data_IF_204753663337
#
_entry.id   IF_204753663337
#
_cell.length_a   1.000
_cell.length_b   1.000
_cell.length_c   1.000
_cell.angle_alpha   90.00
_cell.angle_beta   90.00
_cell.angle_gamma   90.00
#
_symmetry.space_group_name_H-M   'P 1'
#
loop_
_entity.id
_entity.type
_entity.pdbx_description
1 polymer ?
#
# COMPACT_ATOMS: atom_id res chain seq x y z
N UNK A 1 6.53 -20.63 22.72
CA UNK A 1 6.61 -19.73 24.10
C UNK A 1 7.90 -20.35 24.57
N UNK A 2 8.56 -21.59 24.92
CA UNK A 2 9.72 -21.79 25.11
C UNK A 2 10.82 -21.23 24.63
N UNK A 3 10.48 -21.32 23.46
CA UNK A 3 12.06 -21.04 22.81
C UNK A 3 12.20 -19.18 22.94
N UNK A 4 10.92 -18.68 23.29
CA UNK A 4 11.31 -16.65 23.18
C UNK A 4 11.63 -16.57 24.86
N UNK A 5 11.20 -17.54 25.73
CA UNK A 5 11.28 -17.53 27.24
C UNK A 5 12.65 -18.47 27.14
N UNK A 6 13.69 -18.82 26.67
CA UNK A 6 14.68 -19.01 26.18
C UNK A 6 15.41 -18.02 25.73
N UNK A 7 15.37 -17.29 24.77
CA UNK A 7 15.78 -16.26 24.19
C UNK A 7 15.61 -15.18 25.05
N UNK A 8 14.36 -14.74 25.87
CA UNK A 8 14.74 -13.50 26.94
C UNK A 8 15.47 -14.15 28.06
N UNK A 9 15.77 -15.35 28.62
CA UNK A 9 16.85 -15.68 29.25
C UNK A 9 18.08 -15.54 28.75
N UNK A 10 18.26 -15.89 27.62
CA UNK A 10 19.84 -16.33 27.11
C UNK A 10 20.06 -15.10 26.67
N UNK A 11 19.92 -14.02 27.40
CA UNK A 11 20.77 -12.55 26.39
C UNK A 11 20.27 -11.70 25.43
N UNK A 12 19.20 -12.09 25.40
CA UNK A 12 17.87 -11.92 24.14
C UNK A 12 18.71 -11.13 23.13
N UNK A 13 19.37 -11.97 23.07
CA UNK A 13 20.02 -11.13 21.31
C UNK A 13 19.01 -10.87 19.52
N UNK A 14 19.22 -9.87 19.65
CA UNK A 14 18.33 -9.79 17.76
C UNK A 14 18.12 -10.66 16.97
N UNK A 15 19.64 -10.94 16.35
CA UNK A 15 20.01 -12.06 15.75
C UNK A 15 19.32 -13.29 15.77
N UNK A 16 19.07 -14.41 16.95
CA UNK A 16 18.57 -14.91 17.14
C UNK A 16 17.11 -15.16 17.78
N UNK A 17 16.46 -14.07 17.44
CA UNK A 17 15.14 -14.19 17.68
C UNK A 17 14.52 -15.24 16.88
N UNK A 18 13.37 -16.15 18.06
CA UNK A 18 12.64 -17.24 17.18
C UNK A 18 11.12 -16.53 16.64
N UNK A 19 11.35 -15.88 15.64
CA UNK A 19 10.48 -15.63 14.74
C UNK A 19 9.51 -16.36 14.03
N UNK A 20 10.27 -17.73 13.92
CA UNK A 20 9.34 -18.84 13.38
C UNK A 20 8.44 -19.48 14.43
N UNK A 21 8.91 -19.51 15.61
CA UNK A 21 7.75 -20.25 16.82
C UNK A 21 6.83 -19.20 16.92
N UNK A 22 6.81 -17.81 16.79
CA UNK A 22 6.12 -16.26 17.74
C UNK A 22 5.14 -16.57 16.30
N UNK A 23 5.86 -16.86 14.61
CA UNK A 23 4.31 -16.61 13.93
C UNK A 23 3.60 -17.64 14.01
N UNK A 24 4.18 -18.79 13.84
CA UNK A 24 3.20 -19.96 14.22
C UNK A 24 2.08 -20.07 14.91
N UNK A 25 2.41 -19.46 16.15
CA UNK A 25 1.07 -18.76 16.84
C UNK A 25 0.25 -17.65 16.47
N UNK A 26 0.71 -16.41 15.97
CA UNK A 26 -0.15 -16.04 15.13
C UNK A 26 -0.81 -16.06 14.16
N UNK A 27 0.03 -16.98 13.51
CA UNK A 27 -0.58 -18.03 12.08
C UNK A 27 -1.90 -18.78 12.40
N UNK A 28 -1.56 -19.64 13.33
CA UNK A 28 -2.65 -20.56 14.34
C UNK A 28 -3.72 -19.68 14.99
N UNK A 29 -3.58 -19.08 15.67
CA UNK A 29 -5.02 -18.87 15.75
C UNK A 29 -5.44 -16.89 15.67
N UNK A 30 -4.50 -16.16 14.51
CA UNK A 30 -5.18 -14.99 14.09
C UNK A 30 -4.48 -13.66 15.57
N UNK A 31 -3.63 -12.42 14.91
CA UNK A 31 -3.69 -12.05 15.48
C UNK A 31 -4.31 -11.44 16.68
N UNK A 32 -5.37 -10.77 16.48
CA UNK A 32 -6.35 -10.44 17.12
C UNK A 32 -6.75 -11.56 18.59
N UNK A 33 -6.29 -13.12 18.39
CA UNK A 33 -6.89 -13.85 19.15
C UNK A 33 -5.36 -14.36 20.01
N UNK A 34 -4.35 -13.48 19.86
CA UNK A 34 -3.34 -14.22 20.32
C UNK A 34 -3.40 -13.99 22.22
N UNK A 35 -2.82 -15.28 22.42
CA UNK A 35 -2.65 -15.26 24.19
C UNK A 35 -1.95 -14.27 24.71
N UNK A 36 -2.38 -13.45 25.56
CA UNK A 36 -2.16 -12.82 26.42
C UNK A 36 -0.48 -12.73 27.11
N UNK A 37 -0.47 -14.22 27.40
CA UNK A 37 0.81 -14.38 28.08
C UNK A 37 2.27 -14.19 27.41
N UNK A 38 1.84 -15.03 25.72
CA UNK A 38 3.06 -14.73 24.18
C UNK A 38 2.86 -12.71 24.48
N UNK A 39 1.85 -12.62 24.38
CA UNK A 39 1.73 -11.14 24.26
C UNK A 39 2.66 -10.24 25.40
N UNK A 40 2.67 -10.78 26.64
CA UNK A 40 3.06 -9.78 27.69
C UNK A 40 4.88 -10.46 27.00
N UNK A 41 5.54 -11.82 26.75
CA UNK A 41 6.53 -12.03 26.68
C UNK A 41 7.17 -11.36 24.93
N UNK A 42 5.85 -10.79 24.57
CA UNK A 42 7.03 -10.61 23.27
C UNK A 42 7.10 -8.75 23.44
N UNK A 43 6.16 -8.08 24.60
CA UNK A 43 6.19 -6.93 25.29
C UNK A 43 7.84 -6.66 26.20
N UNK A 44 8.09 -7.55 26.75
CA UNK A 44 9.39 -8.00 27.55
C UNK A 44 10.54 -7.85 26.55
N UNK A 45 10.54 -8.57 25.51
CA UNK A 45 11.35 -8.53 24.44
C UNK A 45 11.49 -7.42 24.17
N UNK A 46 10.47 -6.70 23.64
CA UNK A 46 10.31 -5.13 23.09
C UNK A 46 11.28 -4.59 23.83
N UNK A 47 11.18 -4.48 25.42
CA UNK A 47 11.86 -3.68 25.96
C UNK A 47 13.18 -4.20 26.46
N UNK A 48 13.72 -5.63 26.38
CA UNK A 48 15.15 -5.50 25.85
C UNK A 48 15.83 -4.91 24.57
N UNK A 49 15.03 -4.88 23.42
CA UNK A 49 15.40 -4.53 22.16
C UNK A 49 15.88 -2.91 22.18
N UNK A 50 14.84 -1.94 22.77
CA UNK A 50 14.69 -0.60 22.90
C UNK A 50 15.57 -0.52 23.86
N UNK A 51 15.91 -1.28 25.42
CA UNK A 51 17.51 -0.78 25.77
C UNK A 51 18.76 -0.97 25.12
N UNK A 52 18.66 -1.96 24.10
CA UNK A 52 20.33 -2.23 23.60
C UNK A 52 20.22 -1.06 22.95
N UNK A 53 18.90 -0.67 21.76
CA UNK A 53 19.05 0.39 20.70
C UNK A 53 19.62 2.02 21.33
N UNK A 54 19.04 1.94 22.61
CA UNK A 54 19.51 3.24 23.19
C UNK A 54 21.30 3.20 23.61
N UNK A 55 21.84 1.99 24.01
CA UNK A 55 23.64 1.51 24.51
C UNK A 55 24.28 1.96 23.02
N UNK A 56 23.64 1.07 21.92
CA UNK A 56 24.30 1.66 20.60
C UNK A 56 24.29 2.82 20.03
N UNK A 57 25.61 3.58 19.37
CA UNK A 57 25.56 4.42 18.86
C UNK A 57 24.49 4.65 17.40
N UNK A 58 24.58 5.32 16.77
CA UNK A 58 23.21 5.86 16.04
C UNK A 58 22.79 5.17 14.51
N UNK A 59 23.97 3.67 14.29
CA UNK A 59 23.73 2.79 13.92
C UNK A 59 22.72 1.70 14.38
N UNK A 60 21.38 1.60 14.04
CA UNK A 60 20.39 0.80 14.52
C UNK A 60 20.82 -0.48 13.69
N UNK A 61 21.41 -1.49 14.08
CA UNK A 61 22.10 -2.79 13.59
C UNK A 61 20.78 -3.15 12.55
N UNK A 62 20.68 -4.25 11.36
CA UNK A 62 19.69 -4.23 10.60
C UNK A 62 18.69 -5.38 11.58
N UNK A 63 19.60 -6.29 12.14
CA UNK A 63 18.84 -7.33 13.03
C UNK A 63 18.01 -6.51 14.01
N UNK A 64 18.44 -5.75 15.02
CA UNK A 64 17.38 -5.04 15.73
C UNK A 64 16.70 -3.95 15.13
N UNK A 65 16.94 -3.36 14.05
CA UNK A 65 15.79 -2.67 13.81
C UNK A 65 15.03 -4.01 13.01
N UNK A 66 15.01 -4.44 12.50
CA UNK A 66 14.39 -5.74 12.15
C UNK A 66 12.75 -6.19 12.87
N UNK A 67 13.79 -6.65 14.17
CA UNK A 67 12.80 -7.22 15.79
C UNK A 67 11.88 -5.61 16.12
N UNK A 68 12.81 -4.73 15.76
CA UNK A 68 11.89 -3.93 16.39
C UNK A 68 10.34 -3.56 15.51
N UNK A 69 10.90 -3.34 14.32
CA UNK A 69 9.97 -3.09 13.23
C UNK A 69 8.64 -3.94 13.48
N UNK A 70 9.11 -5.49 13.86
CA UNK A 70 8.20 -6.87 13.55
C UNK A 70 7.60 -7.09 15.43
N UNK A 71 8.48 -6.74 16.37
CA UNK A 71 7.87 -6.41 17.19
C UNK A 71 6.70 -4.86 17.34
N UNK A 72 6.99 -3.87 16.82
CA UNK A 72 5.81 -3.16 16.44
C UNK A 72 4.65 -3.25 16.04
N UNK A 73 5.03 -4.27 15.09
CA UNK A 73 3.79 -5.11 14.17
C UNK A 73 2.67 -6.19 15.57
N UNK A 74 3.41 -6.94 15.56
CA UNK A 74 3.07 -7.76 16.15
C UNK A 74 1.93 -7.60 17.27
N UNK A 75 2.44 -6.29 18.12
CA UNK A 75 2.38 -5.80 19.04
C UNK A 75 1.47 -4.54 19.20
N UNK A 76 1.01 -4.00 18.16
CA UNK A 76 -0.06 -3.10 17.43
C UNK A 76 -1.31 -3.20 18.43
N UNK A 77 -2.40 -4.09 18.07
CA UNK A 77 -3.37 -4.28 19.46
C UNK A 77 -3.22 -4.54 20.85
N UNK A 78 -2.02 -5.12 21.03
CA UNK A 78 -1.69 -5.01 22.72
C UNK A 78 -1.55 -3.50 22.97
N UNK A 79 -0.86 -2.74 22.36
CA UNK A 79 -0.71 -0.86 22.50
C UNK A 79 -2.32 -0.54 22.06
N UNK A 80 -3.30 -1.25 21.11
CA UNK A 80 -4.31 0.10 21.30
C UNK A 80 -4.10 0.76 20.20
N UNK A 81 -2.75 0.71 19.62
CA UNK A 81 -1.76 1.24 18.43
C UNK A 81 -2.78 1.06 17.10
N UNK A 82 -3.41 -0.16 16.91
CA UNK A 82 -3.86 -0.98 16.32
C UNK A 82 -4.57 0.31 14.49
N UNK A 83 -3.22 0.27 13.43
CA UNK A 83 -3.52 1.04 12.41
C UNK A 83 -3.22 1.00 10.85
N UNK A 84 -3.79 1.27 9.85
CA UNK A 84 -3.37 0.53 8.36
C UNK A 84 -2.26 -0.08 8.35
N UNK A 85 -1.17 0.89 8.80
CA UNK A 85 0.57 0.71 8.51
C UNK A 85 1.06 -0.43 9.44
N UNK A 86 0.56 -0.79 10.63
CA UNK A 86 0.76 -2.05 11.26
C UNK A 86 -0.18 -3.23 10.91
N UNK A 87 -1.27 -3.02 10.49
CA UNK A 87 -1.85 -4.28 10.29
C UNK A 87 -1.30 -5.23 8.46
N UNK A 88 -0.55 -3.54 7.65
CA UNK A 88 0.11 -4.12 6.46
C UNK A 88 1.40 -4.25 6.94
N UNK A 89 1.88 -4.30 8.02
CA UNK A 89 3.21 -4.40 8.26
C UNK A 89 4.38 -3.20 7.15
N UNK A 90 3.92 -2.52 6.85
CA UNK A 90 4.80 -1.69 5.77
C UNK A 90 6.00 -1.22 6.13
N UNK A 91 6.70 -1.27 7.23
CA UNK A 91 7.43 -0.74 7.66
C UNK A 91 8.79 -2.03 7.47
N UNK A 92 8.40 -3.28 7.81
CA UNK A 92 8.92 -4.66 7.38
C UNK A 92 9.46 -4.49 5.95
N UNK A 93 8.45 -4.28 5.06
CA UNK A 93 8.34 -4.05 3.14
C UNK A 93 9.17 -3.13 3.24
N UNK A 94 9.97 -2.06 3.83
CA UNK A 94 10.08 -1.15 3.33
C UNK A 94 9.34 0.20 2.69
N UNK A 95 8.18 -0.36 2.40
CA UNK A 95 7.06 0.86 1.86
C UNK A 95 7.06 2.02 2.91
N UNK A 96 6.75 3.19 2.08
CA UNK A 96 7.50 4.67 2.95
C UNK A 96 6.48 4.55 3.85
N UNK A 97 7.81 4.76 5.13
CA UNK A 97 7.53 4.84 6.28
C UNK A 97 8.38 6.46 6.51
N UNK A 98 8.91 7.01 5.81
CA UNK A 98 9.92 7.98 5.70
C UNK A 98 9.59 9.23 4.88
N UNK A 99 10.61 9.95 4.50
CA UNK A 99 10.78 11.12 4.04
C UNK A 99 11.77 11.40 2.84
N UNK A 100 12.56 10.18 2.76
CA UNK A 100 13.81 10.11 1.82
C UNK A 100 12.81 10.69 0.28
N UNK A 101 13.32 11.87 0.10
CA UNK A 101 13.38 12.49 -1.51
C UNK A 101 14.73 13.09 -1.77
N UNK A 102 15.43 12.50 -3.25
CA UNK A 102 16.51 13.41 -3.57
C UNK A 102 17.75 12.02 -4.01
N UNK A 103 17.83 11.42 -5.59
CA UNK A 103 18.69 10.87 -5.65
C UNK A 103 19.06 11.31 -6.97
N UNK A 104 20.35 10.40 -7.59
CA UNK A 104 20.75 10.75 -8.99
C UNK A 104 20.03 9.68 -9.54
N UNK A 105 20.28 10.18 -10.97
CA UNK A 105 19.77 9.16 -12.15
C UNK A 105 19.65 7.73 -12.15
N UNK A 106 20.75 7.27 -11.63
CA UNK A 106 20.89 5.53 -11.42
C UNK A 106 20.32 5.45 -10.08
N UNK A 107 20.10 6.01 -8.97
CA UNK A 107 19.79 5.96 -7.73
C UNK A 107 17.96 5.81 -8.22
N UNK A 108 17.25 6.66 -8.78
CA UNK A 108 15.73 6.39 -9.33
C UNK A 108 15.73 5.72 -10.50
N UNK A 109 16.37 4.89 -11.23
CA UNK A 109 16.17 4.02 -12.12
C UNK A 109 16.59 2.76 -11.21
N UNK A 110 17.23 2.64 -10.15
CA UNK A 110 17.33 1.52 -9.18
C UNK A 110 16.65 1.08 -8.12
N UNK A 111 15.70 1.95 -8.05
CA UNK A 111 14.29 2.87 -7.26
C UNK A 111 13.20 2.19 -7.92
N UNK A 112 13.05 2.49 -9.33
CA UNK A 112 11.65 2.10 -10.01
C UNK A 112 12.26 0.56 -9.76
N UNK A 113 12.63 0.22 -10.76
CA UNK A 113 13.15 -1.70 -10.84
C UNK A 113 13.01 -2.40 -9.23
N UNK A 114 13.56 -1.78 -7.72
CA UNK A 114 13.09 -2.21 -6.82
C UNK A 114 11.25 -2.43 -6.58
N UNK A 115 10.50 -1.28 -7.30
CA UNK A 115 9.42 -1.28 -6.70
C UNK A 115 8.70 -2.27 -7.71
N UNK A 116 9.19 -2.44 -8.71
CA UNK A 116 8.79 -3.41 -9.61
C UNK A 116 9.12 -4.68 -9.16
N UNK A 117 10.09 -4.80 -8.77
CA UNK A 117 10.74 -6.52 -8.16
C UNK A 117 9.40 -6.21 -6.72
N UNK A 118 9.51 -5.45 -5.87
CA UNK A 118 8.39 -5.48 -4.92
C UNK A 118 7.32 -6.01 -5.17
N UNK A 119 6.42 -5.16 -6.27
CA UNK A 119 5.28 -5.92 -6.44
C UNK A 119 4.93 -6.90 -6.87
N UNK A 120 5.97 -7.42 -7.72
CA UNK A 120 6.20 -8.96 -8.49
C UNK A 120 6.47 -10.04 -7.19
N UNK A 121 7.20 -9.39 -5.77
CA UNK A 121 7.04 -10.29 -5.02
C UNK A 121 6.14 -10.46 -4.42
N UNK A 122 5.29 -9.38 -4.11
CA UNK A 122 4.15 -9.54 -3.36
C UNK A 122 2.68 -10.36 -3.65
N UNK A 123 2.66 -10.41 -5.20
CA UNK A 123 1.92 -10.90 -5.67
C UNK A 123 1.99 -12.58 -6.58
N UNK A 124 3.13 -12.38 -6.55
CA UNK A 124 3.62 -13.32 -6.73
C UNK A 124 3.68 -15.18 -5.13
N UNK A 125 3.73 -14.27 -4.11
CA UNK A 125 3.51 -14.67 -2.66
C UNK A 125 1.86 -15.17 -2.34
N UNK A 126 0.97 -14.52 -2.98
CA UNK A 126 0.04 -14.39 -2.58
C UNK A 126 -0.32 -15.25 -3.63
N UNK A 127 0.16 -15.75 -4.96
CA UNK A 127 -0.12 -16.52 -5.99
C UNK A 127 0.42 -17.76 -5.30
N UNK A 128 1.34 -17.85 -4.51
CA UNK A 128 2.34 -19.31 -3.71
C UNK A 128 1.64 -19.69 -3.07
N UNK A 129 0.86 -18.77 -1.98
CA UNK A 129 -0.43 -19.28 -0.96
C UNK A 129 -1.40 -19.91 -1.58
N UNK A 130 -1.79 -19.13 -2.41
CA UNK A 130 -3.04 -20.07 -3.28
C UNK A 130 -3.02 -21.44 -4.13
N UNK A 131 -1.66 -21.50 -4.61
CA UNK A 131 -1.11 -22.77 -5.25
C UNK A 131 -0.79 -23.70 -3.65
N UNK A 132 -0.15 -23.37 -2.23
CA UNK A 132 0.03 -24.33 -1.70
C UNK A 132 -1.47 -24.62 -0.78
N UNK A 133 -2.44 -23.65 -0.52
CA UNK A 133 -3.68 -23.64 -0.53
C UNK A 133 -4.60 -25.05 -1.28
N UNK A 134 -4.65 -24.97 -2.23
CA UNK A 134 -4.97 -25.72 -3.18
C UNK A 134 -4.33 -27.08 -3.24
N UNK A 135 -2.68 -27.39 -3.17
CA UNK A 135 -2.41 -28.67 -2.71
C UNK A 135 -2.58 -28.92 -1.92
N UNK A 136 -2.83 -28.63 -0.38
CA UNK A 136 -3.30 -29.15 0.76
C UNK A 136 -1.87 -29.19 1.47
N UNK A 137 -0.87 -28.19 0.95
CA UNK A 137 0.56 -28.29 1.56
C UNK A 137 0.85 -27.15 2.60
N UNK A 138 -0.35 -26.47 2.83
CA UNK A 138 -0.48 -25.17 3.60
C UNK A 138 -1.48 -25.42 4.94
N UNK A 139 -1.67 -25.46 5.91
CA UNK A 139 -2.31 -25.15 6.89
C UNK A 139 -2.86 -23.68 7.33
N UNK A 140 -2.13 -22.47 7.10
CA UNK A 140 -2.17 -21.34 6.77
C UNK A 140 -4.25 -21.00 6.35
N UNK A 141 -4.59 -20.09 7.49
CA UNK A 141 -6.39 -19.58 6.89
C UNK A 141 -6.93 -20.87 6.52
N UNK A 142 -7.12 -21.47 6.97
CA UNK A 142 -8.13 -22.93 6.75
C UNK A 142 -9.15 -22.21 6.70
N UNK A 143 -9.83 -21.25 7.02
CA UNK A 143 -11.07 -21.14 6.31
C UNK A 143 -11.68 -20.39 5.49
N UNK A 144 -12.43 -20.90 4.96
CA UNK A 144 -13.09 -19.87 4.06
C UNK A 144 -12.70 -20.23 2.37
N UNK A 145 -11.82 -21.48 2.58
CA UNK A 145 -11.03 -21.58 1.26
C UNK A 145 -11.67 -21.85 -0.20
N UNK A 146 -11.32 -21.16 -1.15
CA UNK A 146 -12.04 -21.12 -2.66
C UNK A 146 -12.08 -22.44 -2.90
N UNK A 147 -12.91 -22.85 -4.08
CA UNK A 147 -13.09 -23.47 -4.94
C UNK A 147 -12.30 -23.30 -6.05
N UNK A 148 -11.75 -24.82 -6.06
CA UNK A 148 -10.61 -24.69 -7.28
C UNK A 148 -10.48 -23.88 -8.73
N UNK A 149 -11.75 -23.81 -9.04
CA UNK A 149 -12.37 -22.39 -10.69
C UNK A 149 -12.42 -21.18 -10.23
N UNK A 150 -12.43 -20.82 -8.64
CA UNK A 150 -11.71 -19.39 -8.02
C UNK A 150 -10.15 -19.16 -8.16
N UNK A 151 -9.50 -20.29 -7.65
CA UNK A 151 -8.32 -20.66 -7.25
C UNK A 151 -7.90 -20.09 -8.97
N UNK A 152 -7.76 -20.96 -10.01
CA UNK A 152 -7.53 -20.85 -11.27
C UNK A 152 -7.92 -19.67 -12.14
N UNK A 153 -9.20 -18.79 -11.69
CA UNK A 153 -9.17 -17.14 -11.83
C UNK A 153 -8.49 -16.44 -11.23
N UNK A 154 -7.61 -16.55 -10.35
CA UNK A 154 -6.64 -15.80 -9.38
C UNK A 154 -5.12 -16.10 -9.57
N UNK A 155 -4.79 -17.18 -9.91
CA UNK A 155 -3.60 -17.31 -10.73
C UNK A 155 -3.63 -16.35 -12.10
N UNK A 156 -4.56 -16.62 -12.85
CA UNK A 156 -4.41 -15.97 -14.15
C UNK A 156 -4.28 -13.97 -13.94
N UNK A 157 -5.37 -13.84 -12.94
CA UNK A 157 -5.47 -12.21 -12.72
C UNK A 157 -4.25 -11.78 -11.96
N UNK A 158 -3.71 -12.63 -11.29
CA UNK A 158 -2.34 -12.29 -10.47
C UNK A 158 -1.05 -12.08 -11.36
N UNK A 159 -0.88 -13.15 -12.50
CA UNK A 159 -0.04 -13.16 -13.45
C UNK A 159 -0.10 -11.93 -14.45
N UNK A 160 -1.57 -11.64 -14.73
CA UNK A 160 -2.18 -10.47 -15.63
C UNK A 160 -1.27 -8.87 -14.79
N UNK A 161 -1.76 -9.40 -13.42
CA UNK A 161 -1.13 -7.74 -12.73
C UNK A 161 -0.11 -7.83 -12.48
N UNK A 162 0.50 -8.39 -12.66
CA UNK A 162 2.08 -7.94 -12.34
C UNK A 162 2.81 -8.43 -13.87
N UNK A 163 2.30 -8.48 -15.71
CA UNK A 163 3.05 -8.78 -16.34
C UNK A 163 3.79 -7.49 -16.75
N UNK A 164 3.22 -5.82 -16.81
CA UNK A 164 3.50 -4.74 -16.70
C UNK A 164 4.78 -4.64 -16.03
N UNK A 165 4.89 -4.99 -14.95
CA UNK A 165 6.45 -5.07 -14.18
C UNK A 165 7.36 -5.81 -14.41
N UNK A 166 6.83 -7.59 -14.53
CA UNK A 166 7.60 -8.73 -15.38
C UNK A 166 8.64 -7.99 -16.60
N UNK A 167 7.81 -7.18 -17.63
CA UNK A 167 8.07 -7.36 -19.06
C UNK A 167 9.53 -6.02 -18.71
N UNK A 168 9.05 -5.03 -17.67
CA UNK A 168 10.00 -4.07 -17.21
C UNK A 168 11.31 -4.51 -16.56
N UNK A 169 11.02 -5.59 -15.87
CA UNK A 169 12.39 -6.25 -15.43
C UNK A 169 13.28 -6.80 -15.94
N UNK A 170 12.63 -6.80 -17.56
CA UNK A 170 12.92 -8.18 -18.59
C UNK A 170 13.28 -9.51 -18.59
N UNK A 171 12.08 -9.89 -17.76
CA UNK A 171 11.28 -11.77 -17.59
C UNK A 171 10.14 -11.64 -18.03
N UNK A 172 10.19 -12.98 -18.35
CA UNK A 172 8.63 -13.42 -19.16
C UNK A 172 8.57 -14.27 -18.35
N UNK A 173 7.13 -14.69 -18.39
CA UNK A 173 6.30 -15.88 -17.41
C UNK A 173 4.93 -16.39 -19.20
N UNK A 174 5.35 -17.13 -19.78
CA UNK A 174 4.93 -17.72 -20.18
C UNK A 174 4.37 -19.41 -20.40
N UNK A 175 3.44 -19.23 -19.74
CA UNK A 175 2.45 -20.81 -19.63
C UNK A 175 1.23 -20.36 -19.93
N UNK A 176 0.20 -21.30 -20.75
CA UNK A 176 -0.96 -21.36 -20.93
C UNK A 176 -1.75 -21.67 -19.80
N UNK A 177 -1.28 -22.15 -19.28
CA UNK A 177 -2.11 -23.26 -17.90
C UNK A 177 -1.83 -21.93 -16.45
N UNK A 178 -3.14 -21.58 -15.97
CA UNK A 178 -2.33 -20.51 -14.77
C UNK A 178 -2.09 -20.89 -13.56
N UNK A 179 -2.27 -22.27 -13.26
CA UNK A 179 -1.62 -22.77 -12.26
C UNK A 179 0.26 -22.84 -12.62
N UNK A 180 0.71 -23.18 -13.29
CA UNK A 180 2.22 -23.38 -14.25
C UNK A 180 2.61 -22.49 -13.92
N UNK A 181 1.82 -21.38 -15.26
CA UNK A 181 2.19 -19.88 -15.00
C UNK A 181 2.43 -18.81 -13.54
N UNK A 182 1.50 -19.30 -12.48
CA UNK A 182 1.45 -18.57 -11.19
C UNK A 182 2.76 -19.34 -10.20
N UNK A 183 3.24 -20.89 -10.79
CA UNK A 183 4.21 -21.24 -10.14
C UNK A 183 5.83 -20.84 -10.79
N UNK A 184 5.61 -20.61 -11.59
CA UNK A 184 6.53 -20.22 -12.66
C UNK A 184 6.95 -18.77 -12.30
N UNK A 185 6.01 -17.78 -12.16
CA UNK A 185 6.27 -16.56 -11.86
C UNK A 185 6.96 -16.37 -9.81
N UNK A 186 6.44 -17.36 -9.41
CA UNK A 186 6.70 -17.21 -8.06
C UNK A 186 8.45 -17.87 -7.84
N UNK A 187 8.24 -19.10 -8.40
CA UNK A 187 9.41 -19.25 -8.81
C UNK A 187 10.90 -18.16 -8.82
N UNK A 188 10.26 -17.78 -10.23
CA UNK A 188 11.51 -15.97 -10.21
C UNK A 188 11.71 -15.51 -9.38
N UNK A 189 10.46 -15.63 -8.42
CA UNK A 189 10.44 -13.99 -7.96
C UNK A 189 11.22 -14.63 -6.22
N UNK A 190 11.17 -15.69 -6.35
CA UNK A 190 11.91 -16.68 -5.66
C UNK A 190 13.78 -16.40 -6.01
N UNK A 191 14.02 -16.58 -6.99
CA UNK A 191 15.54 -16.71 -7.57
C UNK A 191 16.14 -15.13 -7.18
N UNK A 192 15.51 -14.41 -7.43
CA UNK A 192 15.98 -12.62 -7.36
C UNK A 192 15.98 -11.99 -5.88
N UNK A 193 15.28 -12.40 -4.77
CA UNK A 193 15.15 -12.31 -3.75
C UNK A 193 16.42 -12.81 -2.80
N UNK A 194 16.67 -11.70 -1.82
CA UNK A 194 17.79 -11.58 -0.66
C UNK A 194 16.97 -12.38 -0.02
N UNK A 195 17.68 -13.21 0.83
CA UNK A 195 17.78 -13.58 2.32
C UNK A 195 16.95 -12.34 3.06
N UNK A 196 17.19 -11.06 3.05
CA UNK A 196 16.54 -10.14 3.89
C UNK A 196 15.06 -9.77 3.25
N UNK A 197 15.05 -10.02 2.23
CA UNK A 197 13.46 -9.47 1.69
C UNK A 197 13.08 -10.67 1.52
N UNK A 198 13.12 -12.12 1.89
CA UNK A 198 12.31 -13.35 1.59
C UNK A 198 11.78 -13.15 3.33
N UNK A 199 13.01 -12.79 3.99
CA UNK A 199 12.40 -12.57 5.33
C UNK A 199 11.79 -11.36 5.76
N UNK A 200 11.73 -10.51 5.08
CA UNK A 200 10.71 -8.85 4.91
C UNK A 200 9.51 -9.57 4.31
N UNK A 201 9.40 -10.23 3.55
CA UNK A 201 7.91 -10.50 3.34
C UNK A 201 6.84 -11.41 3.76
N UNK A 202 7.65 -12.78 4.29
CA UNK A 202 7.01 -13.43 5.35
C UNK A 202 7.00 -12.78 6.70
N UNK A 203 7.63 -11.85 7.73
CA UNK A 203 7.57 -11.33 8.81
C UNK A 203 5.90 -10.43 8.80
N UNK A 204 5.97 -9.94 7.59
CA UNK A 204 5.13 -8.87 6.58
C UNK A 204 3.53 -9.69 6.56
N UNK A 205 3.38 -10.49 7.25
CA UNK A 205 1.77 -11.36 6.36
C UNK A 205 1.62 -12.20 8.58
N UNK A 206 1.04 -11.22 9.05
CA UNK A 206 0.25 -11.59 10.32
C UNK A 206 -1.30 -11.06 10.17
N UNK A 207 -2.14 -11.92 9.41
CA UNK A 207 -3.31 -12.44 9.85
C UNK A 207 -4.22 -11.66 10.50
N UNK A 208 -5.28 -10.93 10.99
CA UNK A 208 -5.98 -10.71 12.26
C UNK A 208 -6.78 -12.16 12.43
N UNK A 209 -7.28 -13.10 11.14
CA UNK A 209 -7.93 -13.78 11.71
C UNK A 209 -7.54 -15.17 11.07
N UNK A 210 -8.56 -16.12 10.95
CA UNK A 210 -8.01 -17.38 9.72
C UNK A 210 -8.93 -17.94 8.66
N UNK A 211 -8.85 -16.50 8.01
CA UNK A 211 -9.90 -16.51 6.73
C UNK A 211 -8.82 -15.94 5.64
N UNK A 212 -9.42 -17.11 4.66
CA UNK A 212 -8.40 -17.40 3.54
C UNK A 212 -7.72 -16.04 2.80
N UNK A 213 -8.95 -15.49 2.27
CA UNK A 213 -8.68 -14.12 0.94
C UNK A 213 -7.92 -12.80 2.30
N UNK A 214 -8.01 -13.13 3.43
CA UNK A 214 -7.00 -12.05 4.48
C UNK A 214 -5.43 -11.98 3.82
N UNK A 215 -5.34 -13.56 3.40
CA UNK A 215 -3.80 -13.20 2.67
C UNK A 215 -3.46 -12.63 1.60
N UNK A 216 -4.71 -12.44 0.51
CA UNK A 216 -5.23 -11.59 -0.87
C UNK A 216 -5.18 -10.16 -0.66
N UNK A 217 -5.96 -10.01 0.40
CA UNK A 217 -6.53 -8.33 0.91
C UNK A 217 -4.98 -8.25 1.34
N UNK A 218 -4.34 -8.32 1.75
CA UNK A 218 -2.42 -7.63 2.99
C UNK A 218 -1.70 -7.24 1.22
N UNK A 219 -1.61 -8.80 0.29
CA UNK A 219 -0.93 -8.37 -0.52
C UNK A 219 -1.29 -7.63 -1.68
N UNK A 220 -2.57 -7.47 -1.64
CA UNK A 220 -3.14 -6.98 -2.87
C UNK A 220 -2.73 -4.87 -2.17
N UNK A 221 -3.28 -4.90 -1.02
CA UNK A 221 -2.77 -3.36 -0.57
C UNK A 221 -1.73 -2.88 -0.24
N UNK A 222 -1.04 -3.71 0.19
CA UNK A 222 0.58 -3.86 0.14
C UNK A 222 1.53 -3.51 -1.11
N UNK A 223 0.52 -4.16 -2.29
CA UNK A 223 0.97 -3.90 -3.63
C UNK A 223 0.65 -2.25 -4.39
N UNK A 224 -0.55 -2.18 -3.40
CA UNK A 224 -1.05 -0.82 -4.24
C UNK A 224 -0.29 -0.03 -3.14
N UNK A 225 0.28 -0.15 -1.94
CA UNK A 225 0.98 1.29 -1.45
C UNK A 225 1.91 1.33 -2.03
N UNK A 226 2.92 -0.26 -2.57
CA UNK A 226 4.21 0.42 -3.62
C UNK A 226 4.02 1.09 -4.85
N UNK A 227 2.53 1.11 -5.29
CA UNK A 227 2.07 1.82 -6.62
C UNK A 227 2.43 3.05 -6.49
N UNK A 228 1.85 3.22 -5.06
CA UNK A 228 1.44 4.98 -4.48
C UNK A 228 2.62 5.45 -4.04
N UNK A 229 3.53 4.53 -3.33
CA UNK A 229 5.08 4.92 -3.44
C UNK A 229 5.85 5.75 -4.27
N UNK A 230 6.05 4.56 -5.62
CA UNK A 230 6.08 4.80 -6.56
C UNK A 230 5.90 6.39 -7.74
N UNK A 231 4.42 6.63 -7.20
CA UNK A 231 4.07 7.41 -7.88
C UNK A 231 4.34 8.99 -7.04
N UNK A 232 4.41 9.12 -5.46
CA UNK A 232 5.09 10.39 -5.15
C UNK A 232 6.77 10.56 -5.31
N UNK A 233 7.12 9.48 -5.85
CA UNK A 233 8.63 9.61 -6.42
C UNK A 233 8.70 10.62 -7.55
N UNK A 234 7.55 9.88 -8.58
CA UNK A 234 7.19 10.59 -9.73
C UNK A 234 6.90 11.63 -9.83
N UNK A 235 6.10 12.39 -8.84
CA UNK A 235 5.63 13.52 -8.88
C UNK A 235 6.49 14.65 -8.08
N UNK A 236 7.68 14.27 -7.18
CA UNK A 236 8.91 14.80 -6.62
C UNK A 236 9.88 15.48 -7.55
N UNK A 237 9.86 13.92 -8.94
CA UNK A 237 10.75 14.41 -9.97
C UNK A 237 10.38 15.49 -10.70
N UNK A 238 8.81 14.73 -10.84
CA UNK A 238 7.54 16.20 -12.03
C UNK A 238 8.22 17.83 -11.16
N UNK A 239 8.22 17.89 -10.10
CA UNK A 239 8.23 19.15 -9.45
C UNK A 239 9.42 19.45 -9.61
N UNK A 240 10.55 19.09 -9.47
CA UNK A 240 12.27 19.46 -9.63
C UNK A 240 12.09 19.87 -11.20
N UNK A 241 11.50 18.83 -11.96
CA UNK A 241 11.91 19.28 -13.57
C UNK A 241 11.02 20.48 -13.63
N UNK A 242 9.63 20.75 -13.80
CA UNK A 242 8.97 22.27 -13.46
C UNK A 242 10.00 23.18 -13.21
N UNK A 243 10.53 22.95 -11.88
CA UNK A 243 11.07 23.91 -11.33
C UNK A 243 12.45 24.40 -11.97
N UNK A 244 13.18 23.44 -12.78
CA UNK A 244 14.31 23.69 -13.72
C UNK A 244 13.83 24.08 -14.79
N UNK A 245 12.67 24.24 -15.35
CA UNK A 245 11.90 24.51 -16.68
C UNK A 245 12.30 23.74 -17.76
N UNK A 246 11.81 22.17 -17.34
CA UNK A 246 12.31 21.09 -18.02
C UNK A 246 11.34 20.45 -18.10
N UNK A 247 10.07 21.16 -19.53
CA UNK A 247 9.33 20.90 -19.54
C UNK A 247 8.72 19.15 -20.42
N UNK A 248 9.66 18.82 -21.23
CA UNK A 248 9.94 17.38 -21.54
C UNK A 248 9.75 16.19 -20.71
N UNK A 249 11.32 16.76 -19.64
CA UNK A 249 11.34 15.89 -18.64
C UNK A 249 9.99 15.74 -17.81
N UNK A 250 9.39 16.72 -17.39
CA UNK A 250 8.25 16.53 -16.55
C UNK A 250 6.96 15.76 -16.85
N UNK A 251 6.66 16.15 -17.99
CA UNK A 251 6.10 15.25 -19.04
C UNK A 251 6.63 13.91 -19.06
N UNK A 252 7.48 13.51 -19.68
CA UNK A 252 8.44 11.84 -19.46
C UNK A 252 7.33 11.39 -18.11
N UNK A 253 8.03 12.28 -16.91
CA UNK A 253 7.67 11.61 -15.25
C UNK A 253 5.72 11.51 -15.02
N UNK A 254 5.68 12.20 -15.16
CA UNK A 254 4.20 12.75 -15.19
C UNK A 254 3.31 11.04 -16.50
N UNK A 255 3.85 10.70 -17.60
CA UNK A 255 2.98 10.12 -18.10
C UNK A 255 3.98 8.63 -17.49
N UNK A 256 5.25 8.87 -17.35
CA UNK A 256 5.64 7.40 -16.33
C UNK A 256 4.46 6.93 -15.14
N UNK A 257 3.91 7.64 -14.24
CA UNK A 257 3.63 7.91 -13.35
C UNK A 257 1.79 7.47 -14.05
N UNK A 258 1.47 7.87 -15.01
CA UNK A 258 0.24 7.59 -15.48
C UNK A 258 0.27 6.28 -15.72
N UNK A 259 1.33 5.27 -16.52
CA UNK A 259 1.14 4.30 -17.03
C UNK A 259 1.41 3.54 -15.84
N UNK A 260 2.46 3.62 -14.90
CA UNK A 260 2.28 2.88 -13.74
C UNK A 260 0.96 2.71 -12.83
N UNK A 261 0.11 3.54 -12.65
CA UNK A 261 -1.39 3.25 -12.57
C UNK A 261 -2.40 3.03 -13.05
N UNK A 262 -2.29 3.09 -14.30
CA UNK A 262 -2.94 2.48 -15.33
C UNK A 262 -2.77 0.72 -15.41
N UNK A 263 -1.39 0.45 -15.18
CA UNK A 263 -0.74 -0.85 -15.32
C UNK A 263 -0.91 -1.27 -13.79
N UNK A 264 -1.12 -0.99 -13.01
CA UNK A 264 -2.00 -1.64 -11.59
C UNK A 264 -3.11 -2.15 -12.03
N UNK A 265 -4.52 -1.64 -12.40
CA UNK A 265 -5.75 -1.41 -12.67
C UNK A 265 -5.99 -3.08 -12.99
N UNK A 266 -5.46 -4.03 -13.12
CA UNK A 266 -5.77 -5.33 -13.13
C UNK A 266 -5.54 -6.02 -11.56
N UNK A 267 -4.98 -5.17 -10.35
CA UNK A 267 -5.11 -5.94 -9.22
C UNK A 267 -6.64 -5.34 -8.24
N UNK A 268 -7.19 -4.63 -8.97
CA UNK A 268 -8.55 -3.99 -8.63
C UNK A 268 -9.36 -5.67 -9.48
N UNK A 269 -9.00 -6.54 -10.32
CA UNK A 269 -9.49 -7.42 -10.30
C UNK A 269 -9.68 -8.71 -10.04
N UNK A 270 -8.06 -8.74 -9.48
CA UNK A 270 -7.06 -9.57 -8.47
C UNK A 270 -8.24 -9.88 -6.74
N UNK A 271 -8.09 -8.69 -6.45
CA UNK A 271 -8.94 -7.92 -5.52
C UNK A 271 -10.34 -8.38 -5.48
N UNK A 272 -11.01 -8.23 -6.74
CA UNK A 272 -12.66 -8.14 -6.63
C UNK A 272 -12.97 -9.82 -6.72
N UNK A 273 -12.17 -10.53 -7.23
CA UNK A 273 -12.03 -12.34 -6.51
C UNK A 273 -12.22 -13.16 -5.38
N UNK A 274 -11.83 -11.24 -4.43
CA UNK A 274 -12.16 -12.14 -2.72
C UNK A 274 -13.61 -12.75 -2.79
N UNK A 275 -14.11 -13.03 -1.75
CA UNK A 275 -15.51 -13.55 -1.28
C UNK A 275 -16.00 -12.67 -0.29
N UNK A 276 -16.93 -12.14 -0.41
CA UNK A 276 -17.59 -10.93 -0.02
C UNK A 276 -18.09 -11.54 1.39
N UNK A 277 -17.94 -12.63 1.97
CA UNK A 277 -18.26 -13.08 3.39
C UNK A 277 -16.77 -13.18 4.15
N UNK A 278 -15.89 -13.64 3.42
CA UNK A 278 -14.29 -13.96 4.10
C UNK A 278 -14.28 -12.01 4.36
N UNK A 279 -14.05 -11.02 3.64
CA UNK A 279 -14.32 -10.10 3.88
C UNK A 279 -15.40 -9.91 5.04
N UNK A 280 -16.13 -9.59 5.17
CA UNK A 280 -17.16 -9.36 6.69
C UNK A 280 -16.56 -10.33 7.50
N UNK A 281 -16.11 -11.55 7.85
CA UNK A 281 -15.42 -12.07 8.45
C UNK A 281 -14.33 -11.47 9.42
N UNK A 282 -13.39 -11.17 8.37
CA UNK A 282 -11.93 -10.66 9.17
C UNK A 282 -12.11 -9.36 9.37
N UNK A 283 -12.65 -8.23 8.85
CA UNK A 283 -13.45 -6.95 9.07
C UNK A 283 -13.64 -7.29 10.47
N UNK A 284 -14.37 -7.73 10.57
CA UNK A 284 -15.03 -7.77 12.29
C UNK A 284 -13.71 -7.09 13.43
N UNK A 285 -12.40 -7.18 12.85
CA UNK A 285 -10.94 -7.95 13.73
C UNK A 285 -10.31 -6.63 13.06
N UNK A 286 -10.27 -5.76 12.08
CA UNK A 286 -9.42 -4.59 11.50
C UNK A 286 -9.71 -3.26 11.67
N UNK A 287 -11.20 -3.37 12.95
CA UNK A 287 -11.29 -1.91 13.51
C UNK A 287 -10.65 -1.05 13.96
N UNK A 288 -10.00 0.33 13.27
CA UNK A 288 -9.13 1.18 13.89
C UNK A 288 -7.96 1.28 12.73
N UNK A 289 -8.24 -0.02 11.83
CA UNK A 289 -7.26 -0.01 10.64
C UNK A 289 -8.30 0.41 9.24
N UNK A 290 -7.65 1.03 8.66
CA UNK A 290 -8.83 1.59 7.25
C UNK A 290 -7.34 2.66 6.20
N UNK A 291 -7.92 2.01 4.86
CA UNK A 291 -6.89 2.48 3.79
C UNK A 291 -7.21 3.79 3.38
N UNK A 292 -8.05 4.69 4.44
CA UNK A 292 -8.30 6.03 4.55
C UNK A 292 -7.36 7.11 5.45
N UNK A 293 -6.58 5.80 6.12
CA UNK A 293 -5.17 5.56 6.58
C UNK A 293 -3.50 5.45 5.32
N UNK A 294 -3.68 5.38 4.86
CA UNK A 294 -2.48 5.25 3.76
C UNK A 294 -1.57 6.45 3.27
N UNK A 295 -0.73 6.14 4.12
CA UNK A 295 0.32 7.41 4.20
C UNK A 295 0.98 7.86 2.62
N UNK A 296 1.28 6.50 1.79
CA UNK A 296 1.85 6.89 0.08
C UNK A 296 0.61 7.41 -0.04
N UNK A 297 -0.96 7.05 -0.63
CA UNK A 297 -1.90 7.59 -0.78
C UNK A 297 -2.09 9.27 -0.70
N UNK A 298 -1.94 10.00 0.41
CA UNK A 298 -2.53 10.71 0.80
C UNK A 298 -0.68 11.70 0.58
N UNK A 299 0.38 11.24 0.31
CA UNK A 299 1.79 11.79 0.15
C UNK A 299 1.42 12.13 -1.30
N UNK A 300 1.37 11.06 -2.03
CA UNK A 300 0.65 11.14 -3.78
C UNK A 300 -0.10 12.36 -4.16
N UNK A 301 -1.50 12.24 -3.39
CA UNK A 301 -2.43 13.24 -3.14
C UNK A 301 -1.88 15.28 -3.29
N UNK A 302 -1.31 14.90 -2.23
CA UNK A 302 -0.46 16.22 -1.12
C UNK A 302 0.66 16.74 -2.40
N UNK A 303 1.48 15.79 -3.41
CA UNK A 303 2.29 16.40 -4.29
C UNK A 303 1.54 16.83 -5.78
N UNK A 304 0.37 16.38 -5.60
CA UNK A 304 -1.01 16.23 -6.81
C UNK A 304 -0.97 18.34 -7.05
N UNK A 305 -1.64 18.17 -5.64
CA UNK A 305 -2.09 19.88 -4.88
C UNK A 305 -2.04 19.96 -4.01
N UNK A 306 -1.74 21.34 -3.45
CA UNK A 306 -2.04 21.47 -1.87
C UNK A 306 -3.62 21.28 -1.53
N UNK A 307 -3.90 20.21 -0.41
CA UNK A 307 -5.23 19.71 0.23
C UNK A 307 -5.77 21.52 0.79
N UNK A 308 -6.78 21.70 0.38
CA UNK A 308 -7.46 22.92 1.55
C UNK A 308 -9.04 22.30 1.78
N UNK A 309 -8.86 23.53 3.00
CA UNK A 309 -10.09 23.72 3.88
C UNK A 309 -11.08 22.05 4.36
N UNK A 310 -12.16 21.90 4.19
CA UNK A 310 -12.36 19.88 4.89
C UNK A 310 -11.96 19.31 4.34
N UNK A 311 -10.96 19.47 3.27
CA UNK A 311 -10.20 18.34 3.05
C UNK A 311 -8.80 17.65 4.22
N UNK A 312 -8.24 18.64 4.19
CA UNK A 312 -7.25 18.93 5.08
C UNK A 312 -7.37 18.50 6.58
N UNK A 313 -8.63 19.03 6.91
CA UNK A 313 -9.10 18.67 8.23
C UNK A 313 -10.10 17.29 8.49
N UNK A 314 -9.93 16.15 7.06
CA UNK A 314 -10.86 15.24 6.96
C UNK A 314 -9.91 14.38 7.67
N UNK A 315 -10.84 13.19 8.30
CA UNK A 315 -10.04 11.43 9.30
C UNK A 315 -9.07 11.21 7.91
N UNK A 316 -8.90 11.23 7.00
CA UNK A 316 -7.91 11.28 6.05
C UNK A 316 -6.34 11.72 6.73
N UNK A 317 -6.25 13.01 6.65
CA UNK A 317 -5.21 13.81 6.75
C UNK A 317 -4.62 13.97 8.11
N UNK A 318 -6.14 13.92 9.09
CA UNK A 318 -5.56 13.82 10.48
C UNK A 318 -4.81 12.77 11.06
N UNK A 319 -5.34 11.42 10.26
CA UNK A 319 -4.20 10.08 10.38
C UNK A 319 -2.86 10.14 9.66
N UNK A 320 -2.22 11.03 9.44
CA UNK A 320 -1.03 11.53 8.29
C UNK A 320 -0.52 13.26 9.38
N UNK A 321 -0.13 13.72 10.14
CA UNK A 321 0.03 14.71 10.81
C UNK A 321 1.30 15.39 10.04
N UNK A 322 1.83 14.55 9.88
CA UNK A 322 3.21 15.04 9.10
C UNK A 322 2.87 15.03 7.49
N UNK A 323 2.27 14.86 6.97
CA UNK A 323 1.66 15.22 5.95
C UNK A 323 0.82 16.79 5.69
N UNK A 324 -0.18 16.59 6.61
CA UNK A 324 -1.06 17.57 7.17
C UNK A 324 0.05 19.09 7.59
N UNK A 325 0.93 18.57 8.04
CA UNK A 325 1.49 19.83 8.29
C UNK A 325 2.35 20.70 7.28
N UNK A 326 2.92 19.76 6.56
CA UNK A 326 4.00 20.05 5.22
C UNK A 326 2.93 20.59 4.45
N UNK A 327 1.48 20.04 4.47
CA UNK A 327 0.71 21.29 3.77
C UNK A 327 0.17 22.34 3.70
N UNK A 328 0.03 22.69 5.23
CA UNK A 328 0.03 23.86 6.18
C UNK A 328 0.97 25.11 6.02
N UNK A 329 2.14 24.29 5.76
CA UNK A 329 3.46 25.55 5.82
C UNK A 329 3.49 25.47 4.11
N UNK A 330 2.89 25.17 2.97
CA UNK A 330 3.34 25.23 1.71
C UNK A 330 3.88 24.63 1.00
N UNK A 331 4.19 23.42 1.61
CA UNK A 331 5.42 22.26 0.85
C UNK A 331 4.74 21.91 -0.58
N UNK A 332 5.80 21.25 -1.59
CA UNK A 332 5.66 22.04 -2.87
C UNK A 332 4.75 20.81 -3.60
N UNK A 333 4.29 21.49 -4.75
CA UNK A 333 3.01 20.63 -5.09
C UNK A 333 3.29 20.84 -6.62
N UNK A 334 2.93 20.12 -7.92
CA UNK A 334 3.06 19.98 -9.21
C UNK A 334 2.18 21.43 -9.57
N UNK A 335 0.86 21.18 -8.90
CA UNK A 335 0.02 22.35 -9.13
C UNK A 335 0.73 24.29 -8.64
N UNK A 336 1.99 24.20 -7.47
CA UNK A 336 2.50 25.31 -6.88
C UNK A 336 3.63 25.31 -8.14
N UNK A 337 4.44 24.21 -8.46
CA UNK A 337 5.47 24.24 -9.00
C UNK A 337 4.98 25.19 -10.90
N UNK A 338 3.86 24.48 -11.40
CA UNK A 338 3.53 24.82 -12.21
C UNK A 338 2.85 25.97 -12.45
N UNK A 339 2.22 26.90 -11.48
CA UNK A 339 2.07 28.25 -11.51
C UNK A 339 2.86 28.92 -11.00
N UNK A 340 4.58 28.85 -10.66
CA UNK A 340 5.04 29.19 -10.58
C UNK A 340 5.85 29.53 -11.40
N UNK A 341 6.48 28.19 -12.13
CA UNK A 341 7.05 28.44 -13.53
C UNK A 341 6.55 29.02 -14.48
N UNK A 342 4.66 29.41 -14.60
CA UNK A 342 4.63 29.93 -15.87
C UNK A 342 4.73 31.12 -15.30
N UNK A 343 4.65 31.89 -14.12
CA UNK A 343 4.56 33.01 -13.75
C UNK A 343 6.11 33.74 -13.83
N UNK A 344 6.92 33.00 -13.95
CA UNK A 344 8.44 33.46 -13.69
C UNK A 344 8.57 33.29 -15.19
N UNK A 345 8.09 32.59 -16.07
CA UNK A 345 8.43 32.63 -17.30
C UNK A 345 9.19 31.24 -17.70
N UNK A 346 9.64 30.69 -17.12
CA UNK A 346 10.41 29.61 -17.13
C UNK A 346 9.33 28.54 -17.66
N UNK A 347 8.25 28.23 -18.08
CA UNK A 347 7.40 27.29 -18.97
C UNK A 347 6.15 28.57 -19.25
N UNK A 348 6.60 28.38 -21.06
CA UNK A 348 5.38 28.91 -21.72
C UNK A 348 5.33 28.14 -23.13
N UNK A 349 3.87 28.76 -23.65
CA UNK A 349 3.54 27.89 -24.87
C UNK A 349 3.54 26.53 -25.21
N UNK A 350 4.48 25.53 -26.06
CA UNK A 350 4.25 24.47 -26.32
C UNK A 350 4.96 23.91 -25.43
N UNK A 351 5.94 24.35 -24.31
CA UNK A 351 6.33 23.56 -23.24
C UNK A 351 5.29 23.31 -22.11
N UNK A 352 4.41 24.47 -21.73
CA UNK A 352 3.56 24.46 -20.66
C UNK A 352 2.49 23.72 -21.30
N UNK A 353 1.62 23.64 -22.89
CA UNK A 353 0.86 23.23 -22.97
C UNK A 353 0.93 21.41 -23.21
N UNK A 354 2.50 20.81 -23.21
CA UNK A 354 2.73 19.47 -22.66
C UNK A 354 2.49 19.08 -21.78
N UNK A 355 3.02 19.98 -20.73
CA UNK A 355 2.94 19.56 -19.28
C UNK A 355 1.36 19.27 -18.82
N UNK A 356 0.23 20.53 -19.23
CA UNK A 356 -0.74 20.20 -18.88
C UNK A 356 -1.58 19.58 -18.97
N UNK A 357 -1.15 19.00 -20.30
CA UNK A 357 -1.46 17.78 -21.38
C UNK A 357 -1.20 16.81 -20.34
N UNK A 358 -0.32 15.94 -20.03
CA UNK A 358 0.28 15.16 -18.88
C UNK A 358 -0.54 15.10 -17.72
N UNK A 359 -0.65 16.42 -16.81
CA UNK A 359 -1.23 16.80 -15.90
C UNK A 359 -2.75 15.88 -15.81
N UNK A 360 -3.15 16.59 -17.04
CA UNK A 360 -5.09 15.56 -17.35
C UNK A 360 -4.93 14.09 -17.43
N UNK A 361 -4.40 14.22 -18.39
CA UNK A 361 -4.08 12.57 -18.61
C UNK A 361 -3.20 11.51 -17.73
N UNK A 362 -2.92 11.84 -16.43
CA UNK A 362 -2.47 11.24 -14.62
C UNK A 362 -3.86 11.72 -14.03
N UNK A 363 -4.68 13.07 -14.23
CA UNK A 363 -5.41 12.96 -13.67
C UNK A 363 -6.69 12.11 -13.67
N UNK A 364 -6.83 12.46 -14.88
CA UNK A 364 -8.28 11.09 -15.61
C UNK A 364 -7.91 9.42 -15.24
N UNK A 365 -6.81 9.08 -14.89
CA UNK A 365 -6.55 7.88 -14.48
C UNK A 365 -6.91 7.43 -12.87
N UNK A 366 -5.96 8.47 -12.36
CA UNK A 366 -6.54 8.74 -10.69
C UNK A 366 -7.99 8.84 -10.19
N UNK A 367 -8.57 9.33 -11.22
CA UNK A 367 -10.26 9.31 -10.62
C UNK A 367 -10.52 8.57 -11.12
N UNK A 368 -10.29 7.75 -12.47
CA UNK A 368 -10.92 6.13 -12.94
C UNK A 368 -10.62 5.34 -11.93
N UNK A 369 -8.99 5.26 -11.10
CA UNK A 369 -8.84 4.50 -10.13
C UNK A 369 -10.21 4.52 -8.82
N UNK A 370 -9.63 5.85 -8.23
CA UNK A 370 -11.15 6.39 -7.19
C UNK A 370 -12.20 6.08 -7.61
N UNK A 371 -13.19 5.51 -8.33
CA UNK A 371 -14.50 5.27 -9.13
C UNK A 371 -14.54 3.78 -8.77
N UNK A 372 -13.27 3.21 -9.44
CA UNK A 372 -13.23 1.91 -9.41
C UNK A 372 -13.28 1.45 -7.97
N UNK A 373 -11.90 2.03 -7.20
CA UNK A 373 -11.86 1.41 -5.91
C UNK A 373 -13.48 1.68 -5.45
N UNK A 374 -13.93 2.98 -5.26
CA UNK A 374 -15.65 3.37 -4.78
C UNK A 374 -16.83 2.51 -5.20
N UNK A 375 -16.45 1.71 -6.30
CA UNK A 375 -17.87 0.53 -6.63
C UNK A 375 -16.84 -0.88 -6.34
N UNK A 376 -15.27 -0.98 -6.13
CA UNK A 376 -15.01 -2.19 -5.37
C UNK A 376 -16.00 -2.61 -4.04
N UNK A 377 -15.57 -1.28 -2.96
CA UNK A 377 -15.95 -0.83 -1.53
C UNK A 377 -17.62 -1.61 -1.28
N UNK A 378 -17.79 -0.75 -2.12
CA UNK A 378 -19.44 -0.82 -2.29
C UNK A 378 -20.08 -2.40 -2.61
N UNK A 379 -19.74 -3.06 -3.36
CA UNK A 379 -19.68 -4.16 -3.43
C UNK A 379 -19.41 -5.34 -2.71
N UNK A 380 -18.43 -4.90 -2.19
CA UNK A 380 -17.79 -5.99 -0.62
C UNK A 380 -18.39 -5.77 0.17
N UNK A 381 -18.96 -4.13 0.81
CA UNK A 381 -19.46 -3.84 2.16
C UNK A 381 -21.59 -4.20 2.15
N UNK A 382 -21.76 -4.07 1.14
CA UNK A 382 -22.95 -4.70 0.74
C UNK A 382 -23.83 -3.83 1.14
N UNK A 383 -25.26 -3.54 1.17
CA UNK A 383 -26.36 -2.77 1.80
C UNK A 383 -26.87 -2.29 3.21
N UNK A 384 -25.88 -3.73 3.65
CA UNK A 384 -26.30 -3.34 5.64
C UNK A 384 -25.70 -2.39 6.11
N UNK A 385 -26.14 -1.40 6.69
CA UNK A 385 -25.19 -0.72 7.64
C UNK A 385 -25.03 -1.44 8.68
N UNK A 386 -23.17 -1.84 8.90
CA UNK A 386 -22.92 -2.38 9.62
C UNK A 386 -22.98 -1.84 10.77
N UNK A 387 -23.08 -2.51 12.27
CA UNK A 387 -22.91 -1.86 13.21
C UNK A 387 -21.83 -1.28 13.86
N UNK A 388 -20.11 -1.29 13.21
CA UNK A 388 -19.30 -0.68 13.13
C UNK A 388 -19.19 0.45 12.06
N UNK A 389 -19.21 1.67 12.38
CA UNK A 389 -18.69 3.20 11.44
C UNK A 389 -17.98 2.36 10.03
N UNK A 390 -19.05 2.74 8.96
CA UNK A 390 -19.14 3.01 7.58
C UNK A 390 -18.73 4.75 7.20
N UNK A 391 -18.30 5.45 7.86
CA UNK A 391 -17.96 6.23 7.30
C UNK A 391 -16.85 6.55 5.89
N UNK A 392 -16.89 5.38 5.59
CA UNK A 392 -15.62 5.04 4.42
C UNK A 392 -16.66 4.82 2.75
N UNK A 393 -17.65 4.48 3.15
CA UNK A 393 -18.60 4.54 1.71
C UNK A 393 -19.01 6.21 1.60
N UNK A 394 -19.57 6.64 2.13
CA UNK A 394 -19.66 8.30 1.89
C UNK A 394 -18.40 8.76 1.74
N UNK A 395 -17.05 8.89 2.58
CA UNK A 395 -16.36 9.29 2.42
C UNK A 395 -15.58 8.84 0.92
N UNK A 396 -15.98 7.84 0.30
CA UNK A 396 -15.21 7.13 -0.64
C UNK A 396 -16.12 7.97 -2.33
N UNK A 397 -17.35 8.31 -1.91
CA UNK A 397 -18.45 8.35 -3.17
C UNK A 397 -17.77 10.29 -2.72
N UNK A 398 -17.01 10.80 -1.98
CA UNK A 398 -17.10 12.56 -2.04
C UNK A 398 -15.77 12.69 -2.57
N UNK A 399 -14.68 11.81 -2.41
CA UNK A 399 -13.43 11.65 -2.74
C UNK A 399 -13.18 11.18 -4.13
N UNK A 400 -13.91 10.71 -5.06
CA UNK A 400 -13.78 10.10 -6.12
C UNK A 400 -14.17 11.43 -7.39
N UNK A 401 -14.46 12.43 -7.11
CA UNK A 401 -15.11 13.55 -7.83
C UNK A 401 -13.98 14.75 -7.46
N UNK A 402 -13.15 14.75 -6.20
CA UNK A 402 -12.10 15.75 -5.90
C UNK A 402 -11.07 15.37 -7.50
N UNK A 403 -11.16 16.87 -7.88
CA UNK A 403 -10.20 17.37 -8.71
C UNK A 403 -8.81 17.05 -8.25
N UNK A 404 -7.81 15.81 -8.63
CA UNK A 404 -6.74 15.80 -8.85
C UNK A 404 -5.53 16.58 -8.71
N UNK A 405 -5.85 17.63 -9.76
CA UNK A 405 -4.88 19.17 -9.78
C UNK A 405 -5.73 19.89 -10.02
N UNK A 406 -5.92 21.42 -9.71
CA UNK A 406 -6.76 22.66 -9.78
C UNK A 406 -5.80 23.64 -11.08
N UNK A 407 -4.77 23.37 -11.22
CA UNK A 407 -4.26 24.27 -12.34
C UNK A 407 -4.68 24.02 -13.50
N UNK A 408 -5.19 22.77 -14.11
CA UNK A 408 -5.48 22.52 -15.67
C UNK A 408 -7.18 21.64 -15.26
N UNK A 409 -7.75 21.90 -14.16
CA UNK A 409 -9.25 21.41 -13.86
C UNK A 409 -9.68 22.17 -14.98
N UNK A 410 -10.67 21.83 -15.87
CA UNK A 410 -11.16 22.62 -16.57
C UNK A 410 -12.47 23.37 -15.63
N UNK A 411 -13.06 24.67 -15.57
CA UNK A 411 -13.99 25.27 -15.02
C UNK A 411 -15.10 24.61 -14.55
N UNK A 412 -15.88 24.02 -13.36
CA UNK A 412 -17.36 23.75 -13.58
C UNK A 412 -18.11 24.78 -14.33
N UNK A 413 -18.93 23.62 -15.53
CA UNK A 413 -19.44 24.52 -16.47
C UNK A 413 -20.79 24.76 -15.58
N UNK A 414 -21.01 26.41 -15.75
CA UNK A 414 -21.52 27.05 -15.17
C UNK A 414 -23.51 26.44 -15.60
N UNK A 415 -23.50 25.57 -16.31
CA UNK A 415 -25.00 25.45 -16.56
C UNK A 415 -24.93 23.81 -15.91
N UNK A 416 -24.37 23.35 -15.12
CA UNK A 416 -24.77 21.97 -14.23
C UNK A 416 -25.96 22.30 -13.21
N UNK A 417 -27.11 21.79 -13.45
CA UNK A 417 -28.25 21.98 -12.31
C UNK A 417 -27.47 21.28 -11.32
N UNK A 418 -27.74 22.10 -10.15
CA UNK A 418 -27.71 21.26 -8.70
C UNK A 418 -29.07 20.40 -8.63
N UNK A 419 -28.53 19.49 -8.42
CA UNK A 419 -30.07 18.03 -8.02
C UNK A 419 -29.84 18.41 -6.43
N UNK A 420 -31.25 18.66 -6.47
CA UNK A 420 -31.77 19.50 -4.81
C UNK A 420 -31.31 18.13 -3.93
N UNK A 421 -31.00 18.51 -2.88
CA UNK A 421 -31.58 17.55 -2.08
C UNK A 421 -32.50 17.38 -0.85
N UNK A 422 -32.40 15.97 -1.35
CA UNK A 422 -33.70 15.20 -0.38
C UNK A 422 -34.32 16.20 0.35
N UNK A 423 -35.57 16.82 0.41
CA UNK A 423 -36.25 17.53 1.56
C UNK A 423 -37.13 15.89 1.63
N UNK A 424 -37.46 15.40 3.44
CA UNK A 424 -37.97 14.57 3.70
C UNK A 424 -39.47 15.48 3.95
N UNK A 425 -40.86 15.08 3.77
CA UNK A 425 -41.82 15.70 4.26
C UNK A 425 -42.05 14.59 5.88
N UNK A 426 -42.66 15.20 6.46
CA UNK A 426 -43.28 14.95 8.41
C UNK A 426 -44.00 13.56 7.92
#
# INVERSE_FOLDING_TARGET
MRELTSWLSGGADPDSFPYLPVMAEFHRTGKHFVGKGLLALLDEARAHVAARAAGAGPADSGPVRLLRDFLDVALDKWDGRYDYRSYLALRLLGLPCGDGGGGSVTERAATRQGRDRLLVHLVADALAFELAAAAGTTELLPEQRPGPALVAKRHRLGVRAVSPAVSRLGLTVDDPQPAAAAAALHALAAADRSAAEERALRLSMLPVYLSHDEYLFIRVLQAYECVFAGLADELRATIDAIDAGRAVVAAERLGYARDQLSSAAPLFSLLASMQPESFRTFRAYTEGASAIQSRSYKLMESLCRTPEGSRLDSAAYRSVPELRDRARTGGPSVDAALRAAVRDGRLAGADRALVELRMREFAATVLHWRRTHHRLAVRMLGERPGTGYTEGTPYLAEVRTIPVFTAVAADPDPAAPSEPSGGCPE
#
